data_IF_292104360718
#
_entry.id   IF_292104360718
#
_cell.length_a   1.000
_cell.length_b   1.000
_cell.length_c   1.000
_cell.angle_alpha   90.00
_cell.angle_beta   90.00
_cell.angle_gamma   90.00
#
_symmetry.space_group_name_H-M   'P 1'
#
loop_
_entity.id
_entity.type
_entity.pdbx_description
1 polymer ?
#
# COMPACT_ATOMS: atom_id res chain seq x y z
N UNK A 1 4.31 -34.56 -18.51
CA UNK A 1 5.39 -35.56 -17.59
C UNK A 1 4.52 -36.12 -16.34
N UNK A 2 3.28 -37.11 -16.56
CA UNK A 2 3.14 -38.80 -16.79
C UNK A 2 3.04 -38.92 -15.06
N UNK A 3 1.79 -39.00 -15.08
CA UNK A 3 1.02 -39.73 -14.05
C UNK A 3 1.28 -41.43 -13.42
N UNK A 4 1.35 -41.62 -12.75
CA UNK A 4 1.38 -43.23 -12.20
C UNK A 4 0.94 -44.06 -12.98
N UNK A 5 1.52 -45.32 -12.97
CA UNK A 5 1.51 -46.48 -13.35
C UNK A 5 0.88 -48.08 -12.15
N UNK A 6 -0.30 -47.79 -12.15
CA UNK A 6 -0.58 -48.85 -11.31
C UNK A 6 -1.10 -50.68 -11.72
N UNK A 7 0.00 -51.23 -11.41
CA UNK A 7 0.08 -52.91 -11.85
C UNK A 7 -0.96 -53.82 -10.84
N UNK A 8 -2.18 -54.30 -11.85
CA UNK A 8 -2.62 -54.86 -11.09
C UNK A 8 -2.11 -56.48 -11.82
N UNK A 9 -2.39 -57.51 -10.59
CA UNK A 9 -2.12 -58.67 -10.60
C UNK A 9 -3.21 -59.69 -10.53
N UNK A 10 -3.80 -60.43 -11.86
CA UNK A 10 -4.55 -61.26 -11.63
C UNK A 10 -4.22 -62.35 -11.77
N UNK A 11 -5.23 -63.10 -10.62
CA UNK A 11 -4.84 -64.41 -10.17
C UNK A 11 -5.89 -65.09 -11.06
N UNK A 12 -5.54 -66.10 -12.32
CA UNK A 12 -6.55 -67.40 -12.73
C UNK A 12 -6.92 -68.25 -11.91
N UNK A 13 -8.18 -69.11 -11.72
CA UNK A 13 -8.55 -70.52 -10.87
C UNK A 13 -8.48 -71.03 -12.05
N UNK A 14 -7.69 -72.12 -12.33
CA UNK A 14 -8.42 -73.13 -13.58
C UNK A 14 -8.75 -74.55 -12.26
N UNK A 15 -9.98 -75.50 -12.78
CA UNK A 15 -10.25 -76.43 -12.93
C UNK A 15 -10.76 -77.73 -11.74
N UNK A 16 -11.59 -78.52 -11.74
CA UNK A 16 -12.00 -79.68 -12.35
C UNK A 16 -13.24 -80.62 -11.73
N UNK A 17 -14.02 -80.63 -12.77
CA UNK A 17 -15.24 -81.67 -12.40
C UNK A 17 -15.37 -82.64 -11.40
N UNK A 18 -16.71 -82.75 -10.91
CA UNK A 18 -17.43 -83.67 -10.71
C UNK A 18 -18.04 -84.76 -11.38
N UNK A 19 -18.08 -86.19 -11.04
CA UNK A 19 -18.48 -87.06 -12.13
C UNK A 19 -20.05 -86.95 -12.01
N UNK A 20 -20.86 -87.94 -12.47
CA UNK A 20 -22.24 -88.09 -12.49
C UNK A 20 -22.30 -89.28 -12.15
N UNK A 21 -23.54 -89.50 -12.08
CA UNK A 21 -24.73 -90.48 -12.12
C UNK A 21 -24.65 -91.93 -13.23
N UNK A 22 -25.54 -93.03 -12.65
CA UNK A 22 -26.09 -94.20 -13.10
C UNK A 22 -25.59 -95.64 -12.64
N UNK A 23 -26.38 -96.25 -12.14
CA UNK A 23 -27.61 -97.03 -12.01
C UNK A 23 -28.00 -98.32 -12.57
N UNK A 24 -29.24 -98.73 -11.52
CA UNK A 24 -29.93 -100.40 -11.85
C UNK A 24 -29.37 -101.40 -11.71
N UNK A 25 -30.02 -102.68 -11.18
CA UNK A 25 -30.91 -103.00 -10.56
C UNK A 25 -31.28 -104.62 -10.79
N UNK A 26 -31.83 -105.09 -9.77
CA UNK A 26 -32.56 -106.74 -9.88
C UNK A 26 -31.90 -107.64 -10.83
N UNK A 27 -32.16 -108.99 -10.71
CA UNK A 27 -33.55 -109.70 -10.70
C UNK A 27 -33.33 -110.96 -10.33
N UNK A 28 -34.72 -111.21 -9.99
CA UNK A 28 -35.15 -112.53 -9.26
C UNK A 28 -35.84 -113.39 -10.52
N UNK A 29 -35.69 -114.71 -9.99
CA UNK A 29 -36.77 -115.78 -10.55
C UNK A 29 -36.56 -116.99 -9.87
N UNK A 30 -37.60 -117.72 -9.02
CA UNK A 30 -38.99 -117.58 -9.69
C UNK A 30 -39.62 -118.52 -11.01
N UNK A 31 -39.53 -120.08 -10.48
CA UNK A 31 -40.58 -121.17 -10.89
C UNK A 31 -40.32 -122.48 -10.67
N UNK A 32 -40.12 -123.33 -10.64
CA UNK A 32 -42.08 -123.71 -10.31
C UNK A 32 -42.78 -124.52 -11.33
N UNK A 33 -43.36 -125.72 -10.61
CA UNK A 33 -43.69 -126.76 -11.22
C UNK A 33 -43.25 -128.21 -11.63
N UNK A 34 -43.25 -129.38 -10.36
CA UNK A 34 -43.49 -130.38 -10.55
C UNK A 34 -43.33 -131.53 -11.58
N UNK A 35 -43.42 -132.74 -11.72
CA UNK A 35 -42.15 -133.55 -11.16
C UNK A 35 -41.46 -134.77 -12.36
N UNK A 36 -40.18 -134.97 -12.98
CA UNK A 36 -39.76 -136.20 -13.43
C UNK A 36 -38.67 -137.20 -12.79
N UNK A 37 -39.48 -138.29 -12.56
CA UNK A 37 -39.30 -139.65 -12.22
C UNK A 37 -38.37 -140.31 -12.94
N UNK A 38 -36.76 -140.37 -12.76
CA UNK A 38 -36.48 -141.91 -13.02
C UNK A 38 -34.88 -142.09 -12.12
N UNK A 39 -34.71 -143.15 -11.47
CA UNK A 39 -33.81 -143.08 -10.46
C UNK A 39 -32.37 -143.14 -11.13
N UNK A 40 -31.86 -141.64 -11.05
CA UNK A 40 -30.29 -141.89 -11.36
C UNK A 40 -29.39 -142.33 -10.23
N UNK A 41 -27.69 -142.97 -10.64
CA UNK A 41 -27.53 -142.79 -9.49
C UNK A 41 -26.61 -142.33 -7.97
N UNK A 42 -26.04 -143.19 -7.21
CA UNK A 42 -25.90 -142.54 -6.11
C UNK A 42 -24.67 -141.55 -6.17
N UNK A 43 -24.70 -140.68 -6.05
CA UNK A 43 -23.30 -139.22 -6.22
C UNK A 43 -22.99 -139.02 -5.14
N UNK A 44 -21.58 -139.10 -4.48
CA UNK A 44 -20.41 -138.58 -3.75
C UNK A 44 -20.36 -137.78 -3.50
N UNK A 45 -20.07 -136.59 -2.45
CA UNK A 45 -19.79 -135.28 -2.70
C UNK A 45 -18.15 -135.95 -2.04
N UNK A 46 -17.37 -134.76 -3.06
CA UNK A 46 -15.64 -134.14 -2.88
C UNK A 46 -15.47 -132.87 -2.52
N UNK A 47 -14.48 -132.77 -1.32
CA UNK A 47 -14.36 -130.95 -1.21
C UNK A 47 -13.14 -130.48 -2.25
N UNK A 48 -12.97 -129.45 -3.03
CA UNK A 48 -11.73 -129.05 -3.81
C UNK A 48 -11.91 -127.78 -3.30
N UNK A 49 -10.17 -127.44 -2.92
CA UNK A 49 -10.07 -125.95 -2.49
C UNK A 49 -9.29 -125.80 -3.72
N UNK A 50 -9.36 -124.37 -4.29
CA UNK A 50 -8.41 -123.46 -4.94
C UNK A 50 -7.92 -122.33 -4.16
N UNK A 51 -7.03 -121.51 -4.32
CA UNK A 51 -6.21 -120.30 -3.79
C UNK A 51 -6.85 -119.10 -4.86
N UNK A 52 -7.46 -118.20 -3.95
CA UNK A 52 -7.41 -116.81 -4.62
C UNK A 52 -6.43 -115.74 -3.77
N UNK A 53 -6.07 -114.91 -5.20
CA UNK A 53 -5.21 -113.62 -4.81
C UNK A 53 -6.02 -112.57 -4.25
N UNK A 54 -5.92 -112.22 -3.21
CA UNK A 54 -6.67 -111.02 -3.07
C UNK A 54 -5.89 -109.72 -2.77
N UNK A 55 -5.72 -108.51 -3.36
CA UNK A 55 -4.93 -107.40 -3.20
C UNK A 55 -5.73 -106.35 -2.47
N UNK A 56 -4.73 -105.99 -1.45
CA UNK A 56 -4.75 -104.85 -0.47
C UNK A 56 -4.10 -103.53 -0.22
N UNK A 57 -4.59 -102.67 -0.57
CA UNK A 57 -3.68 -100.99 -0.39
C UNK A 57 -3.80 -100.59 1.12
N UNK A 58 -2.48 -100.74 1.85
CA UNK A 58 -1.81 -100.24 2.93
C UNK A 58 -1.38 -98.75 2.89
N UNK A 59 -1.20 -97.81 3.63
CA UNK A 59 -0.71 -96.67 3.88
C UNK A 59 0.53 -97.16 4.47
N UNK A 60 1.24 -96.28 4.11
CA UNK A 60 2.64 -96.62 4.95
C UNK A 60 3.16 -94.97 5.19
N UNK A 61 3.59 -94.96 6.48
CA UNK A 61 4.58 -93.57 6.17
C UNK A 61 5.95 -93.22 5.78
N UNK A 62 6.38 -92.57 5.01
CA UNK A 62 7.97 -92.85 4.28
C UNK A 62 8.41 -91.25 5.03
N UNK A 63 9.22 -91.29 5.25
CA UNK A 63 9.95 -89.91 5.88
C UNK A 63 10.68 -89.20 3.95
N UNK A 64 10.06 -88.17 3.78
CA UNK A 64 9.83 -87.65 2.29
C UNK A 64 10.61 -86.02 2.99
N UNK A 65 12.55 -85.92 1.89
CA UNK A 65 13.27 -84.67 2.25
C UNK A 65 12.52 -84.26 1.69
N UNK A 66 11.88 -82.24 2.14
CA UNK A 66 11.35 -80.99 1.53
C UNK A 66 12.16 -80.34 1.53
N UNK A 67 12.89 -78.80 0.67
CA UNK A 67 13.70 -78.46 1.30
C UNK A 67 12.73 -76.78 1.14
N UNK A 68 12.70 -76.18 2.50
CA UNK A 68 11.71 -74.88 2.97
C UNK A 68 12.53 -73.86 3.07
N UNK A 69 12.41 -72.61 2.02
CA UNK A 69 13.20 -71.53 1.93
C UNK A 69 12.72 -70.69 3.45
N UNK A 70 13.62 -70.47 4.57
CA UNK A 70 13.29 -69.54 5.48
C UNK A 70 13.96 -68.16 5.47
N UNK A 71 13.10 -66.88 5.68
CA UNK A 71 13.80 -65.75 5.71
C UNK A 71 14.66 -65.50 6.91
N UNK A 72 16.02 -65.38 7.48
CA UNK A 72 16.46 -64.52 8.55
C UNK A 72 16.60 -63.08 8.52
N UNK A 73 16.55 -62.51 9.64
CA UNK A 73 17.34 -61.31 9.53
C UNK A 73 18.71 -61.01 9.51
N UNK A 74 19.22 -60.50 8.81
CA UNK A 74 20.78 -60.30 9.10
C UNK A 74 21.22 -58.84 9.15
N UNK A 75 22.07 -58.08 9.77
CA UNK A 75 22.24 -56.83 10.20
C UNK A 75 23.70 -56.75 9.12
N UNK A 76 23.30 -55.90 8.14
CA UNK A 76 24.53 -55.80 7.37
C UNK A 76 25.17 -53.52 7.82
N UNK A 77 26.32 -53.52 7.23
CA UNK A 77 26.44 -52.23 7.89
C UNK A 77 27.02 -52.16 5.92
N UNK A 78 26.04 -50.36 5.65
CA UNK A 78 26.14 -49.87 4.81
C UNK A 78 26.59 -48.86 4.66
N UNK A 79 27.96 -48.39 4.22
CA UNK A 79 28.18 -46.62 3.53
C UNK A 79 26.98 -45.60 2.89
N UNK A 80 26.87 -44.69 3.37
CA UNK A 80 25.53 -43.82 2.91
C UNK A 80 26.51 -42.66 2.76
N UNK A 81 26.47 -42.25 1.89
CA UNK A 81 26.70 -40.04 1.57
C UNK A 81 25.93 -39.74 1.84
N UNK A 82 26.41 -38.58 2.82
CA UNK A 82 25.72 -37.62 3.17
C UNK A 82 25.97 -36.28 3.22
N UNK A 83 25.14 -35.81 2.14
CA UNK A 83 25.94 -33.84 2.08
C UNK A 83 25.01 -33.65 3.52
N UNK A 84 25.95 -32.59 3.97
CA UNK A 84 25.67 -31.52 4.81
C UNK A 84 26.59 -30.38 4.43
N UNK A 85 24.93 -29.44 4.94
CA UNK A 85 26.02 -28.25 4.74
C UNK A 85 26.48 -27.15 5.87
N UNK A 86 27.64 -27.03 5.66
CA UNK A 86 28.18 -26.82 7.41
C UNK A 86 28.18 -25.12 6.95
N UNK A 87 28.09 -23.89 7.88
CA UNK A 87 28.31 -22.51 7.48
C UNK A 87 30.12 -22.26 8.09
N UNK A 88 30.89 -22.32 7.06
CA UNK A 88 32.40 -21.86 7.44
C UNK A 88 32.13 -20.02 7.37
N UNK A 89 33.19 -19.80 8.32
CA UNK A 89 33.08 -17.97 8.19
C UNK A 89 34.40 -17.84 7.43
N UNK A 90 33.96 -17.01 6.68
CA UNK A 90 34.92 -16.66 5.74
C UNK A 90 35.17 -14.99 5.65
N UNK A 91 36.46 -14.73 5.80
CA UNK A 91 37.09 -12.85 5.64
C UNK A 91 37.23 -12.61 4.60
N UNK A 92 35.62 -11.81 4.26
CA UNK A 92 35.98 -10.94 2.95
C UNK A 92 35.95 -9.50 3.14
N UNK A 93 37.05 -8.94 2.46
CA UNK A 93 37.04 -7.57 2.42
C UNK A 93 35.73 -6.86 1.97
N UNK A 94 35.34 -5.95 2.39
CA UNK A 94 34.42 -4.96 1.94
C UNK A 94 34.61 -3.33 2.17
N UNK A 95 34.29 -2.85 1.02
CA UNK A 95 34.83 -1.44 0.80
C UNK A 95 33.56 -0.99 1.47
N UNK A 96 33.59 0.39 2.77
CA UNK A 96 32.50 0.89 3.77
C UNK A 96 32.87 2.15 3.43
N UNK A 97 31.89 3.32 3.31
CA UNK A 97 32.27 4.35 3.15
C UNK A 97 32.28 4.99 4.79
N UNK A 98 33.25 5.82 4.94
CA UNK A 98 33.15 6.26 6.15
C UNK A 98 32.96 7.43 5.94
N UNK A 99 32.21 8.47 6.93
CA UNK A 99 31.69 9.70 6.48
C UNK A 99 33.15 10.04 7.63
N UNK A 100 33.56 11.35 6.38
CA UNK A 100 34.65 12.67 7.65
C UNK A 100 34.37 14.01 6.96
N UNK A 101 34.18 14.71 8.04
CA UNK A 101 34.15 16.29 8.13
C UNK A 101 35.45 17.11 7.49
N UNK A 102 35.29 17.57 6.36
CA UNK A 102 36.38 18.49 5.86
C UNK A 102 35.86 20.16 6.16
N UNK A 103 36.67 21.09 6.66
CA UNK A 103 36.88 22.19 6.73
C UNK A 103 36.93 23.20 5.30
N UNK A 104 36.22 23.46 4.16
CA UNK A 104 36.71 23.92 3.30
C UNK A 104 36.20 25.51 3.27
N UNK A 105 37.55 26.38 2.69
CA UNK A 105 37.34 27.97 2.58
C UNK A 105 36.50 28.51 1.40
N UNK A 106 35.10 28.58 1.63
CA UNK A 106 34.42 28.92 0.34
C UNK A 106 34.09 30.37 0.94
N UNK A 107 34.45 31.11 -1.00
CA UNK A 107 34.15 32.76 -0.79
C UNK A 107 32.65 33.04 -0.65
N UNK A 108 32.50 34.01 0.44
CA UNK A 108 31.10 34.66 0.60
C UNK A 108 31.06 36.04 0.02
N UNK A 109 29.91 36.18 -0.43
CA UNK A 109 29.56 38.12 -0.45
C UNK A 109 28.78 37.82 0.34
N UNK A 110 29.31 38.78 1.70
CA UNK A 110 28.55 39.72 2.31
C UNK A 110 28.46 40.96 2.46
N UNK A 111 27.33 41.73 2.14
CA UNK A 111 26.86 43.05 2.43
C UNK A 111 27.17 43.74 3.75
N UNK A 112 27.90 44.50 3.86
CA UNK A 112 28.55 45.41 5.24
C UNK A 112 27.62 46.47 5.00
N UNK A 113 26.77 47.30 5.50
CA UNK A 113 26.44 48.98 5.29
C UNK A 113 27.61 50.24 5.72
N UNK A 114 28.06 50.37 5.15
CA UNK A 114 29.23 51.49 5.06
C UNK A 114 28.68 52.82 4.90
N UNK A 115 28.78 53.88 5.93
CA UNK A 115 28.51 55.15 6.43
C UNK A 115 29.07 55.94 5.11
N UNK A 116 29.10 56.76 4.49
CA UNK A 116 29.62 57.61 3.14
C UNK A 116 28.78 58.94 3.57
N UNK A 117 30.05 60.49 3.69
CA UNK A 117 29.40 61.63 4.20
C UNK A 117 29.49 61.99 2.39
N UNK A 118 28.39 62.24 1.85
CA UNK A 118 28.24 62.77 0.59
C UNK A 118 27.79 64.40 1.26
N UNK A 119 28.16 65.57 0.10
CA UNK A 119 27.55 66.49 0.13
C UNK A 119 26.63 66.58 -0.85
N UNK A 120 25.61 67.44 -0.56
CA UNK A 120 24.23 67.66 -1.30
C UNK A 120 23.88 69.35 -1.12
N UNK A 121 23.88 69.83 -2.44
CA UNK A 121 23.24 70.55 -2.44
C UNK A 121 21.78 70.14 -2.13
N UNK A 122 20.99 71.47 -0.82
CA UNK A 122 19.29 71.52 -0.63
C UNK A 122 18.88 72.73 -0.45
N UNK A 123 18.32 73.20 -1.75
CA UNK A 123 17.81 74.11 -1.55
C UNK A 123 16.76 74.43 -0.58
N UNK A 124 16.58 76.11 0.16
CA UNK A 124 16.12 76.18 1.33
C UNK A 124 15.92 77.42 1.07
N UNK A 125 14.16 77.48 1.90
CA UNK A 125 13.78 78.47 1.11
C UNK A 125 14.07 79.20 2.45
N UNK A 126 14.48 81.35 2.63
CA UNK A 126 14.47 81.70 3.26
C UNK A 126 13.44 82.95 3.34
N UNK A 127 12.99 82.88 4.15
CA UNK A 127 12.20 84.72 4.35
C UNK A 127 12.72 85.52 4.31
N UNK A 128 13.39 86.58 3.96
CA UNK A 128 14.29 87.78 3.30
C UNK A 128 13.45 89.22 3.63
N UNK A 129 13.14 89.94 4.24
CA UNK A 129 12.18 91.47 4.41
C UNK A 129 13.28 92.41 3.10
N UNK A 130 12.39 92.58 2.45
CA UNK A 130 12.48 93.31 1.13
C UNK A 130 11.48 94.47 1.07
N UNK A 131 12.17 95.64 0.97
CA UNK A 131 11.31 96.76 0.98
C UNK A 131 10.50 96.90 -0.92
N UNK A 132 9.09 97.08 -0.53
CA UNK A 132 8.48 97.33 -1.83
C UNK A 132 7.99 98.61 -1.65
N UNK A 133 8.32 99.49 -2.91
CA UNK A 133 7.71 100.53 -2.95
C UNK A 133 5.71 100.20 -3.55
N UNK A 134 4.77 100.52 -2.82
CA UNK A 134 3.60 100.61 -3.63
C UNK A 134 2.78 101.75 -3.77
N UNK A 135 2.36 102.29 -4.89
CA UNK A 135 1.16 103.37 -5.01
C UNK A 135 0.10 103.35 -4.02
N UNK A 136 -0.45 103.87 -3.07
CA UNK A 136 -1.83 103.99 -1.76
C UNK A 136 -2.50 104.84 -2.43
N UNK A 137 -3.74 105.09 -2.74
CA UNK A 137 -4.39 106.10 -3.39
C UNK A 137 -5.05 106.84 -1.43
N UNK A 138 -4.69 108.38 -1.74
CA UNK A 138 -4.94 108.66 -0.27
C UNK A 138 -6.01 109.89 -0.40
N UNK A 139 -6.91 109.72 -0.45
CA UNK A 139 -8.25 110.45 -0.11
C UNK A 139 -8.12 111.62 0.58
N UNK A 140 -7.73 112.66 0.54
CA UNK A 140 -8.33 113.78 1.17
C UNK A 140 -9.68 114.98 0.66
N UNK A 141 -10.12 115.18 2.02
CA UNK A 141 -11.38 115.90 1.92
C UNK A 141 -11.26 118.18 2.31
N UNK A 142 -11.08 118.40 1.08
CA UNK A 142 -10.96 119.48 0.97
C UNK A 142 -12.46 120.48 1.42
N UNK A 143 -12.69 121.15 2.12
CA UNK A 143 -13.21 122.69 2.10
C UNK A 143 -13.32 123.65 1.23
N UNK A 144 -13.93 123.93 -0.22
CA UNK A 144 -13.69 124.69 -1.07
C UNK A 144 -15.03 125.93 -0.68
N UNK A 145 -14.66 127.18 -0.27
CA UNK A 145 -15.72 128.24 -0.22
C UNK A 145 -16.14 128.43 -1.71
N UNK A 146 -17.48 128.61 -2.34
CA UNK A 146 -17.61 129.07 -3.39
C UNK A 146 -18.74 130.13 -3.16
N UNK A 147 -19.05 131.47 -3.92
CA UNK A 147 -20.17 131.97 -3.91
C UNK A 147 -21.18 131.81 -4.63
N UNK A 148 -22.23 131.76 -4.00
CA UNK A 148 -23.73 132.02 -4.90
C UNK A 148 -24.41 132.99 -4.79
N UNK A 149 -24.99 133.23 -5.61
CA UNK A 149 -25.45 134.29 -5.95
C UNK A 149 -27.30 134.13 -5.55
N UNK A 150 -27.77 135.19 -5.22
CA UNK A 150 -29.10 134.65 -4.74
C UNK A 150 -30.09 136.07 -4.95
N UNK A 151 -31.09 136.16 -5.13
CA UNK A 151 -31.84 137.34 -5.13
C UNK A 151 -32.84 137.15 -3.74
N UNK A 152 -32.78 138.47 -3.28
CA UNK A 152 -33.37 138.49 -1.60
C UNK A 152 -34.24 139.57 -2.07
N UNK A 153 -35.46 139.30 -1.74
CA UNK A 153 -36.55 140.49 -1.83
C UNK A 153 -36.53 141.07 -0.43
N UNK A 154 -36.98 142.46 -0.72
CA UNK A 154 -36.26 143.47 0.12
C UNK A 154 -37.87 144.14 0.22
N UNK A 155 -38.66 144.66 1.27
CA UNK A 155 -39.38 145.76 1.46
C UNK A 155 -39.12 146.87 1.34
N UNK A 156 -39.20 147.88 0.57
CA UNK A 156 -38.49 149.78 1.10
C UNK A 156 -40.35 150.55 0.63
N UNK A 157 -40.32 151.10 2.02
CA UNK A 157 -41.66 152.06 2.26
C UNK A 157 -41.15 153.25 0.95
N UNK A 158 -42.30 153.36 0.30
CA UNK A 158 -42.95 154.95 -0.30
C UNK A 158 -43.38 155.42 0.37
N UNK A 159 -43.34 156.65 0.15
CA UNK A 159 -43.72 157.83 0.78
C UNK A 159 -44.23 159.04 0.17
N UNK A 160 -45.42 159.20 0.14
CA UNK A 160 -46.26 160.20 -0.67
C UNK A 160 -46.41 162.02 0.61
N UNK A 161 -46.61 162.62 0.14
CA UNK A 161 -46.74 163.88 0.87
C UNK A 161 -48.28 164.59 0.60
N UNK A 162 -49.49 164.39 1.43
CA UNK A 162 -50.58 164.81 1.64
C UNK A 162 -51.08 166.15 2.02
N UNK A 163 -51.58 166.70 1.97
CA UNK A 163 -52.09 168.30 2.71
C UNK A 163 -53.43 168.17 2.64
N UNK A 164 -53.70 168.40 4.32
CA UNK A 164 -54.78 168.49 4.70
C UNK A 164 -55.53 169.72 5.20
N UNK A 165 -56.09 170.24 4.52
CA UNK A 165 -57.02 171.85 5.27
C UNK A 165 -58.28 171.88 5.91
N UNK A 166 -58.57 171.83 7.05
CA UNK A 166 -59.28 172.05 8.16
C UNK A 166 -60.63 173.55 7.92
N UNK A 167 -61.58 173.20 6.95
CA UNK A 167 -62.39 174.41 7.02
C UNK A 167 -63.38 174.52 8.40
N UNK A 168 -63.35 175.40 9.27
CA UNK A 168 -64.65 175.92 9.24
C UNK A 168 -64.30 177.11 9.76
N UNK A 169 -64.87 178.37 9.41
CA UNK A 169 -65.64 179.91 9.83
C UNK A 169 -64.57 180.90 10.11
N UNK A 170 -64.28 181.83 9.04
CA UNK A 170 -63.43 183.10 9.25
C UNK A 170 -61.82 183.67 9.01
N UNK A 171 -62.02 183.74 7.33
CA UNK A 171 -60.94 184.13 7.06
C UNK A 171 -59.69 184.72 7.66
N UNK A 172 -58.79 183.98 7.22
CA UNK A 172 -57.15 184.43 8.00
C UNK A 172 -56.10 183.33 6.96
N UNK A 173 -55.22 183.84 5.82
CA UNK A 173 -53.97 183.30 5.53
C UNK A 173 -53.16 182.57 6.21
N UNK A 174 -52.44 181.56 5.94
CA UNK A 174 -51.12 181.52 5.76
C UNK A 174 -50.70 179.51 7.20
N UNK A 175 -50.12 178.94 5.97
CA UNK A 175 -49.34 177.70 6.20
C UNK A 175 -50.38 176.49 6.47
N UNK A 176 -50.47 175.97 5.21
CA UNK A 176 -50.66 174.56 5.61
C UNK A 176 -49.64 173.74 5.93
N UNK A 177 -49.00 172.76 6.56
CA UNK A 177 -47.97 171.84 6.77
C UNK A 177 -48.41 170.63 6.03
N UNK A 178 -47.27 170.07 5.11
CA UNK A 178 -46.99 169.24 4.47
C UNK A 178 -46.58 168.01 5.35
N UNK A 179 -46.94 166.83 5.69
CA UNK A 179 -46.46 166.05 6.34
C UNK A 179 -46.49 164.21 5.46
N UNK A 180 -45.11 163.99 5.43
CA UNK A 180 -44.78 162.71 4.74
C UNK A 180 -45.68 161.90 5.39
N UNK A 181 -46.15 160.96 4.36
CA UNK A 181 -47.07 159.78 4.84
C UNK A 181 -46.66 158.74 3.63
N UNK A 182 -46.17 157.77 4.59
CA UNK A 182 -45.51 156.56 3.96
C UNK A 182 -47.26 155.73 3.44
N UNK A 183 -47.79 155.74 1.96
CA UNK A 183 -48.27 155.25 1.59
C UNK A 183 -48.36 153.64 1.56
N UNK A 184 -47.25 153.13 1.37
CA UNK A 184 -46.95 151.96 1.24
C UNK A 184 -45.68 151.07 1.34
N UNK A 185 -45.04 149.91 0.80
CA UNK A 185 -44.21 149.10 0.53
C UNK A 185 -44.14 148.22 -0.98
N UNK A 186 -42.91 148.95 -1.45
CA UNK A 186 -42.73 147.98 -2.92
C UNK A 186 -41.82 146.93 -2.21
N UNK A 187 -41.87 146.18 -3.10
CA UNK A 187 -40.56 144.73 -3.00
C UNK A 187 -39.69 145.49 -4.09
N UNK A 188 -38.30 145.29 -3.42
CA UNK A 188 -37.15 145.48 -4.55
C UNK A 188 -36.42 144.14 -4.68
N UNK A 189 -35.99 143.30 -5.83
CA UNK A 189 -35.13 142.36 -5.60
C UNK A 189 -33.68 142.61 -5.33
N UNK A 190 -32.99 142.63 -4.39
CA UNK A 190 -31.37 142.91 -4.28
C UNK A 190 -30.66 141.52 -4.60
N UNK A 191 -29.94 141.59 -5.38
CA UNK A 191 -28.71 140.24 -5.56
C UNK A 191 -27.79 140.19 -4.40
N UNK A 192 -27.57 139.44 -3.90
CA UNK A 192 -26.76 139.07 -2.45
C UNK A 192 -25.88 137.63 -2.50
N UNK A 193 -24.54 137.73 -2.43
CA UNK A 193 -23.49 136.72 -2.72
C UNK A 193 -23.39 136.50 -1.50
N UNK A 194 -23.80 134.77 -1.10
CA UNK A 194 -23.52 134.91 0.27
C UNK A 194 -21.90 133.31 -0.40
N UNK A 195 -21.52 133.05 0.59
CA UNK A 195 -20.53 132.10 0.62
C UNK A 195 -21.25 130.54 0.77
N UNK A 196 -20.73 129.63 0.24
CA UNK A 196 -21.34 128.43 0.52
C UNK A 196 -20.27 127.19 0.66
N UNK A 197 -20.03 126.57 1.06
CA UNK A 197 -18.85 125.43 1.79
C UNK A 197 -19.27 124.24 1.13
N UNK A 198 -18.69 123.97 -0.14
CA UNK A 198 -18.80 122.64 -0.73
C UNK A 198 -17.28 121.50 -0.15
N UNK A 199 -17.46 120.59 0.20
CA UNK A 199 -16.63 119.53 0.58
C UNK A 199 -16.14 118.86 -1.00
N UNK A 200 -14.72 119.07 -1.61
CA UNK A 200 -14.66 118.14 -2.44
C UNK A 200 -13.28 117.44 -2.30
N UNK A 201 -13.45 116.26 -2.92
CA UNK A 201 -12.36 115.03 -2.42
C UNK A 201 -11.41 115.05 -3.62
N UNK A 202 -10.21 114.83 -3.27
CA UNK A 202 -9.35 115.01 -4.00
C UNK A 202 -8.44 113.64 -3.74
N UNK A 203 -8.05 112.65 -4.59
CA UNK A 203 -7.31 111.26 -4.63
C UNK A 203 -6.28 111.68 -4.65
N UNK A 204 -5.25 111.41 -4.19
CA UNK A 204 -3.63 111.64 -4.80
C UNK A 204 -2.70 110.23 -4.48
N UNK A 205 -1.99 109.73 -5.29
CA UNK A 205 -1.31 108.23 -4.74
C UNK A 205 0.03 108.65 -3.99
N UNK A 206 0.05 108.40 -3.19
CA UNK A 206 1.46 108.05 -2.45
C UNK A 206 2.13 107.16 -2.65
N UNK A 207 3.57 107.09 -2.95
CA UNK A 207 4.55 106.03 -2.87
C UNK A 207 4.80 105.70 -1.18
N UNK A 208 4.08 104.38 -0.78
CA UNK A 208 4.24 104.06 0.57
C UNK A 208 5.33 103.09 0.67
N UNK A 209 6.75 103.25 1.38
CA UNK A 209 7.83 101.80 1.78
C UNK A 209 6.94 100.78 2.48
N UNK A 210 6.38 99.35 1.91
CA UNK A 210 6.07 98.09 3.09
C UNK A 210 7.21 97.18 3.16
N UNK A 211 7.76 96.96 3.98
CA UNK A 211 8.51 95.46 4.01
C UNK A 211 7.47 94.32 4.04
N UNK A 212 7.64 93.66 3.15
CA UNK A 212 7.28 92.15 2.56
C UNK A 212 8.21 91.02 3.05
N UNK A 213 7.91 90.29 3.25
CA UNK A 213 8.83 88.69 3.68
C UNK A 213 8.79 88.02 2.42
N UNK A 214 9.55 88.19 1.67
CA UNK A 214 9.85 87.31 0.01
C UNK A 214 10.32 86.40 0.26
N UNK A 215 10.11 84.81 -0.34
CA UNK A 215 10.81 83.82 -0.20
C UNK A 215 11.92 83.76 -0.92
N UNK A 216 13.17 83.33 -0.34
CA UNK A 216 14.90 83.47 -0.73
C UNK A 216 14.55 82.32 -1.49
N UNK A 217 15.02 81.35 -2.31
CA UNK A 217 15.79 79.87 -2.69
C UNK A 217 17.21 80.29 -2.14
N UNK A 218 17.74 79.53 -1.71
CA UNK A 218 19.37 79.35 -1.62
C UNK A 218 19.79 78.27 -1.38
N UNK A 219 20.67 77.57 -2.23
CA UNK A 219 21.38 76.32 -2.21
C UNK A 219 22.22 76.30 -1.37
N UNK A 220 22.32 75.65 -0.43
CA UNK A 220 23.23 75.62 0.73
C UNK A 220 23.60 73.67 0.75
N UNK A 221 24.86 73.45 0.90
CA UNK A 221 25.75 72.46 0.32
C UNK A 221 25.77 71.93 2.12
N UNK A 222 24.65 70.75 2.29
CA UNK A 222 24.79 70.24 3.55
C UNK A 222 25.70 68.36 3.41
N UNK A 223 26.08 68.28 4.36
CA UNK A 223 26.93 67.02 4.73
C UNK A 223 25.53 66.11 5.00
N UNK A 224 25.14 65.19 3.97
CA UNK A 224 24.41 64.29 4.00
C UNK A 224 25.24 62.63 4.68
N UNK A 225 24.89 62.03 6.07
CA UNK A 225 25.49 60.16 5.66
C UNK A 225 24.62 59.44 4.84
N UNK A 226 24.91 58.79 4.14
CA UNK A 226 24.21 57.87 3.23
C UNK A 226 25.03 56.45 3.40
N UNK A 227 23.81 55.55 3.96
CA UNK A 227 24.22 54.24 4.16
C UNK A 227 24.24 53.45 3.14
N UNK A 228 25.34 52.87 2.03
CA UNK A 228 25.51 52.06 1.33
C UNK A 228 25.95 50.54 1.42
N UNK A 229 24.98 49.43 0.98
CA UNK A 229 25.21 48.08 0.76
C UNK A 229 26.81 47.66 0.10
N UNK A 230 27.55 47.88 0.64
CA UNK A 230 29.00 47.50 -0.08
C UNK A 230 29.41 45.92 0.24
N UNK A 231 29.56 45.15 -0.93
CA UNK A 231 29.69 43.68 -1.12
C UNK A 231 31.55 43.62 -0.72
N UNK A 232 31.10 42.91 0.50
CA UNK A 232 32.48 42.70 1.10
C UNK A 232 32.99 40.85 0.49
N UNK A 233 34.22 40.67 -0.48
CA UNK A 233 34.53 38.99 -0.31
C UNK A 233 34.86 38.50 1.08
N UNK A 234 34.79 37.66 1.81
CA UNK A 234 34.95 37.17 2.92
C UNK A 234 35.23 35.42 2.93
N UNK A 235 36.21 35.30 3.37
CA UNK A 235 36.42 33.42 3.29
C UNK A 235 35.60 32.88 4.55
N UNK A 236 34.43 31.77 4.47
CA UNK A 236 33.54 31.22 5.06
C UNK A 236 34.16 30.28 5.42
N UNK A 237 33.95 29.53 6.84
CA UNK A 237 34.53 27.99 6.84
C UNK A 237 33.28 27.48 6.47
N UNK A 238 32.97 26.68 5.54
CA UNK A 238 32.05 25.47 5.53
C UNK A 238 32.44 24.15 5.62
N UNK A 239 31.45 23.41 7.02
CA UNK A 239 31.47 21.94 7.35
C UNK A 239 31.07 21.28 6.06
N UNK A 240 31.59 20.88 5.47
CA UNK A 240 31.20 19.36 4.24
C UNK A 240 31.32 18.33 4.28
N UNK A 241 30.56 17.41 3.95
CA UNK A 241 31.13 15.92 5.38
C UNK A 241 31.18 15.09 3.87
N UNK A 242 32.22 14.35 3.59
CA UNK A 242 32.91 13.81 2.67
C UNK A 242 33.15 12.28 3.30
N UNK A 243 33.17 11.17 2.05
CA UNK A 243 33.34 9.88 1.96
C UNK A 243 34.72 9.40 1.86
N UNK A 244 35.53 8.43 2.71
CA UNK A 244 36.12 7.57 2.58
C UNK A 244 35.86 6.10 2.39
N UNK A 245 36.63 5.51 1.33
CA UNK A 245 36.46 4.06 1.08
C UNK A 245 37.70 3.49 1.59
N UNK A 246 36.95 3.02 3.02
CA UNK A 246 37.84 2.37 3.67
C UNK A 246 37.95 0.50 3.80
N UNK A 247 38.92 -0.01 3.37
CA UNK A 247 38.70 -1.82 3.53
C UNK A 247 38.19 -1.74 5.11
N UNK A 248 37.00 -3.07 5.34
CA UNK A 248 36.89 -3.54 6.21
C UNK A 248 36.68 -4.77 6.14
N UNK A 249 37.59 -5.19 7.22
CA UNK A 249 37.11 -6.74 6.96
C UNK A 249 36.08 -7.55 7.80
N UNK A 250 35.29 -7.77 6.77
CA UNK A 250 33.69 -8.56 7.33
C UNK A 250 33.77 -10.43 7.53
N UNK A 251 33.66 -10.52 8.54
CA UNK A 251 33.74 -12.28 8.72
C UNK A 251 31.98 -12.61 8.28
N UNK A 252 32.00 -13.04 7.28
CA UNK A 252 30.81 -13.65 6.45
C UNK A 252 30.61 -15.22 6.47
N UNK A 253 29.34 -15.38 6.65
CA UNK A 253 29.38 -17.33 6.98
C UNK A 253 28.97 -17.81 5.38
N UNK A 254 29.41 -18.32 4.54
CA UNK A 254 29.38 -19.29 3.40
C UNK A 254 29.25 -20.51 3.44
N UNK A 255 27.89 -20.92 3.08
CA UNK A 255 27.76 -22.39 3.01
C UNK A 255 28.71 -23.19 2.18
N UNK A 256 29.13 -24.07 2.78
CA UNK A 256 30.05 -25.27 2.24
C UNK A 256 29.56 -26.52 2.35
N UNK A 257 29.26 -27.15 1.14
CA UNK A 257 28.84 -28.79 1.70
C UNK A 257 29.56 -29.85 1.85
N UNK A 258 29.53 -30.62 2.51
CA UNK A 258 30.61 -31.35 3.03
C UNK A 258 29.79 -32.68 2.62
N UNK A 259 30.57 -33.27 1.91
CA UNK A 259 30.23 -35.30 1.96
C UNK A 259 30.64 -35.84 3.22
N UNK A 260 29.81 -36.62 3.88
CA UNK A 260 30.54 -37.24 4.87
C UNK A 260 30.05 -38.66 4.19
N UNK A 261 30.72 -40.05 4.58
CA UNK A 261 30.51 -41.14 4.84
C UNK A 261 29.54 -41.73 5.78
N UNK A 262 28.69 -41.76 6.04
CA UNK A 262 28.26 -42.61 7.34
C UNK A 262 27.69 -43.81 7.23
N UNK A 263 28.10 -44.87 8.16
CA UNK A 263 27.94 -46.02 8.15
C UNK A 263 26.66 -45.97 8.74
N UNK A 264 25.37 -46.83 8.40
CA UNK A 264 23.96 -47.36 8.66
C UNK A 264 23.89 -48.82 8.73
N UNK A 265 23.34 -49.39 10.03
CA UNK A 265 22.95 -50.51 10.18
C UNK A 265 21.50 -50.79 9.39
N UNK A 266 21.39 -52.11 8.69
CA UNK A 266 20.07 -52.05 8.07
C UNK A 266 19.91 -53.61 8.17
N UNK A 267 19.24 -54.06 8.44
CA UNK A 267 18.09 -55.17 8.45
C UNK A 267 17.60 -55.59 7.20
N UNK A 268 18.57 -56.91 6.42
CA UNK A 268 18.20 -57.59 5.30
C UNK A 268 17.76 -58.91 5.99
N UNK A 269 16.85 -59.59 4.66
CA UNK A 269 16.16 -60.37 4.73
C UNK A 269 17.03 -61.40 3.82
N UNK A 270 17.75 -62.52 4.11
CA UNK A 270 18.13 -63.39 3.72
C UNK A 270 17.77 -64.37 3.66
N UNK A 271 17.38 -65.22 2.43
CA UNK A 271 16.55 -66.43 2.27
C UNK A 271 17.74 -67.52 2.46
N UNK A 272 17.52 -68.57 3.44
CA UNK A 272 18.00 -69.81 3.83
C UNK A 272 17.27 -70.95 3.57
N UNK A 273 17.59 -71.82 3.00
CA UNK A 273 17.15 -73.56 2.55
C UNK A 273 17.61 -74.18 4.16
N UNK A 274 16.04 -74.61 4.78
CA UNK A 274 16.61 -75.54 5.52
C UNK A 274 15.76 -76.86 4.80
N UNK A 275 16.56 -77.74 5.28
CA UNK A 275 16.07 -79.29 4.26
C UNK A 275 14.76 -80.07 5.42
N UNK A 276 13.84 -80.26 5.41
CA UNK A 276 13.00 -80.30 6.68
C UNK A 276 12.33 -82.05 5.89
N UNK A 277 12.59 -83.14 6.93
CA UNK A 277 11.65 -84.14 7.22
C UNK A 277 10.44 -83.84 7.34
N UNK A 278 9.43 -84.60 6.46
CA UNK A 278 7.78 -84.27 6.44
C UNK A 278 7.58 -85.83 6.23
N UNK A 279 6.68 -86.59 7.02
CA UNK A 279 6.59 -88.01 6.74
C UNK A 279 4.81 -87.74 5.76
N UNK A 280 5.48 -88.57 5.11
CA UNK A 280 4.03 -88.86 3.65
C UNK A 280 3.57 -90.26 3.82
N UNK A 281 2.29 -90.19 3.67
CA UNK A 281 1.58 -91.50 3.64
C UNK A 281 1.53 -91.71 2.38
N UNK A 282 2.19 -92.95 2.29
CA UNK A 282 1.97 -93.24 0.46
C UNK A 282 1.33 -95.03 0.54
N UNK A 283 0.87 -95.25 -0.77
CA UNK A 283 0.29 -96.64 -0.64
C UNK A 283 0.84 -97.22 -1.64
N UNK A 284 0.74 -98.46 -0.70
CA UNK A 284 1.55 -99.69 -1.37
C UNK A 284 0.78 -100.78 -1.32
N UNK A 285 0.22 -101.46 -2.58
CA UNK A 285 -0.02 -102.68 -3.15
C UNK A 285 0.09 -103.64 -2.21
N UNK A 286 -0.30 -104.86 -1.42
CA UNK A 286 -0.10 -106.45 -0.98
C UNK A 286 -0.76 -107.06 -1.60
N UNK A 287 -0.25 -108.42 -2.02
CA UNK A 287 -0.86 -109.39 -2.58
C UNK A 287 -0.66 -110.40 -1.77
N UNK A 288 -2.35 -111.22 -1.03
CA UNK A 288 -1.89 -112.32 -0.36
C UNK A 288 -2.87 -113.79 -1.11
N UNK A 289 -2.35 -114.47 -0.91
CA UNK A 289 -3.16 -115.85 -1.67
C UNK A 289 -4.06 -116.31 -0.54
N UNK A 290 -5.37 -117.07 -0.24
CA UNK A 290 -6.38 -116.99 0.45
C UNK A 290 -7.13 -118.07 0.16
N UNK A 291 -7.00 -119.47 0.69
CA UNK A 291 -7.60 -120.88 -0.12
C UNK A 291 -9.48 -120.68 -0.06
N UNK A 292 -9.60 -120.77 -0.93
CA UNK A 292 -11.79 -121.07 -0.90
C UNK A 292 -11.75 -122.48 -0.98
N UNK A 293 -12.85 -123.45 -0.27
CA UNK A 293 -12.75 -124.93 -0.62
C UNK A 293 -14.42 -124.60 -0.86
N UNK A 294 -14.83 -125.27 -2.33
CA UNK A 294 -16.04 -125.64 -2.77
C UNK A 294 -16.22 -127.10 -2.90
N UNK A 295 -17.51 -127.67 -2.78
CA UNK A 295 -17.66 -129.27 -2.81
C UNK A 295 -18.56 -129.67 -4.15
N UNK A 296 -18.25 -130.90 -4.73
CA UNK A 296 -18.78 -131.14 -6.13
C UNK A 296 -19.20 -132.98 -5.87
N UNK A 297 -20.12 -133.23 -6.58
CA UNK A 297 -20.51 -134.94 -6.56
C UNK A 297 -20.46 -135.41 -7.47
N UNK A 298 -19.92 -136.78 -7.66
CA UNK A 298 -19.92 -137.54 -8.65
C UNK A 298 -19.85 -139.44 -8.14
N UNK A 299 -20.54 -139.66 -9.10
CA UNK A 299 -21.30 -141.08 -9.26
C UNK A 299 -20.56 -142.43 -8.42
N UNK A 300 -20.67 -143.32 -7.59
CA UNK A 300 -20.32 -144.11 -6.91
C UNK A 300 -20.45 -145.33 -8.34
N UNK A 301 -19.60 -146.55 -8.29
CA UNK A 301 -19.06 -147.61 -8.69
C UNK A 301 -19.02 -148.87 -8.07
N UNK A 302 -19.17 -150.02 -8.35
CA UNK A 302 -19.81 -151.47 -7.14
C UNK A 302 -18.36 -151.86 -7.52
N UNK A 303 -17.75 -152.81 -6.10
CA UNK A 303 -16.90 -153.43 -6.02
C UNK A 303 -16.11 -154.33 -6.65
N UNK A 304 -14.73 -154.68 -6.70
CA UNK A 304 -14.24 -155.76 -7.31
C UNK A 304 -13.28 -156.42 -6.58
N UNK A 305 -12.71 -157.60 -6.57
CA UNK A 305 -11.86 -157.76 -5.13
C UNK A 305 -10.32 -158.22 -5.23
N UNK A 306 -9.54 -157.69 -3.61
CA UNK A 306 -8.57 -158.14 -3.33
C UNK A 306 -7.33 -158.75 -4.35
N UNK A 307 -6.12 -158.50 -4.33
CA UNK A 307 -4.88 -158.82 -4.40
C UNK A 307 -3.35 -158.28 -4.00
N UNK A 308 -3.62 -158.39 -2.51
CA UNK A 308 -1.85 -158.81 -2.52
C UNK A 308 -0.66 -158.15 -3.09
N UNK A 309 -0.37 -156.81 -1.64
CA UNK A 309 1.24 -157.04 -1.84
C UNK A 309 2.50 -157.34 -2.59
N UNK A 310 3.81 -156.55 -2.62
CA UNK A 310 4.44 -156.23 -1.57
C UNK A 310 5.35 -155.51 -1.56
N UNK A 311 5.99 -155.02 -0.53
CA UNK A 311 7.24 -154.54 0.24
C UNK A 311 8.11 -153.47 0.00
N UNK A 312 8.36 -152.39 0.91
CA UNK A 312 8.97 -152.22 1.57
C UNK A 312 9.98 -150.93 0.56
N UNK A 313 10.57 -149.87 1.24
CA UNK A 313 11.75 -149.20 1.59
C UNK A 313 11.53 -147.70 2.20
N UNK A 314 12.66 -147.60 3.55
CA UNK A 314 12.50 -146.62 4.01
C UNK A 314 13.47 -145.30 3.69
N UNK A 315 12.75 -143.76 4.64
CA UNK A 315 13.95 -143.09 5.18
C UNK A 315 14.87 -142.27 4.73
N UNK A 316 14.84 -141.20 4.53
CA UNK A 316 15.88 -140.21 5.29
C UNK A 316 15.26 -138.51 5.27
N UNK A 317 15.23 -137.97 6.05
CA UNK A 317 16.34 -137.64 7.23
C UNK A 317 17.03 -136.30 6.26
N UNK A 318 16.89 -135.25 6.82
CA UNK A 318 18.15 -133.99 7.15
C UNK A 318 17.06 -132.89 7.20
N UNK A 319 17.53 -132.29 8.39
CA UNK A 319 18.90 -131.67 8.81
C UNK A 319 19.37 -130.00 7.83
N UNK A 320 18.53 -128.85 7.77
CA UNK A 320 19.12 -128.03 9.09
C UNK A 320 17.99 -126.84 9.11
#
# INVERSE_FOLDING_TARGET
MFTGLTARVRFALAGVTALGAFGATAEACHCGKTPCANPAPAMVAVPTTTYQTVTQTVYEQQPRVVTQTRYRTEMATEQVPITRTIMEPVMTTKMVKQPYTVCEQVPATIYTPVCETQIVNKTITRMVPTQVTEQVPVTRYHKVMETQGMYVTRKVPVVQNVVQCGHHGGCGCGHGKVRPVVTGYQCVQDYVEKPVCRTVTSTEYRTVCRTKMVPVQETVAVQQVVKKMVPQQVMRNVTRVAYNEVPVQVCEMRPRQVQEVVSRTVCRKVPEQVQMTVMECVAKQVQTQVPVTTCVLVPAAAPAPVAVAPAAAPQASGQN
#
